data_IF_304128924807
#
_entry.id   IF_304128924807
#
_cell.length_a   1.000
_cell.length_b   1.000
_cell.length_c   1.000
_cell.angle_alpha   90.00
_cell.angle_beta   90.00
_cell.angle_gamma   90.00
#
_symmetry.space_group_name_H-M   'P 1'
#
loop_
_entity.id
_entity.type
_entity.pdbx_description
1 polymer ?
#
# COMPACT_ATOMS: atom_id res chain seq x y z
N UNK A 1 -54.87 67.65 28.52
CA UNK A 1 -53.70 67.66 27.32
C UNK A 1 -52.48 67.84 28.57
N UNK A 2 -51.39 67.83 27.91
CA UNK A 2 -50.27 67.60 28.36
C UNK A 2 -49.84 65.64 29.68
N UNK A 3 -49.10 65.06 28.69
CA UNK A 3 -47.99 64.73 28.96
C UNK A 3 -46.79 64.91 30.27
N UNK A 4 -46.13 64.12 30.08
CA UNK A 4 -45.41 62.97 29.74
C UNK A 4 -44.71 61.65 30.57
N UNK A 5 -44.42 60.88 30.44
CA UNK A 5 -43.39 59.65 30.54
C UNK A 5 -42.52 58.93 31.48
N UNK A 6 -42.61 57.97 31.88
CA UNK A 6 -41.87 57.38 32.61
C UNK A 6 -40.81 56.82 32.00
N UNK A 7 -39.65 56.79 33.38
CA UNK A 7 -38.46 56.48 32.82
C UNK A 7 -37.72 55.41 33.66
N UNK A 8 -37.09 54.57 32.53
CA UNK A 8 -36.81 52.88 32.91
C UNK A 8 -35.43 53.19 33.24
N UNK A 9 -34.74 52.49 34.58
CA UNK A 9 -33.26 52.51 34.71
C UNK A 9 -33.04 51.19 33.69
N UNK A 10 -31.81 51.27 32.76
CA UNK A 10 -31.18 50.00 32.06
C UNK A 10 -29.75 49.69 32.85
N UNK A 11 -29.52 48.71 33.45
CA UNK A 11 -28.22 47.97 33.76
C UNK A 11 -27.91 47.76 32.84
N UNK A 12 -26.46 48.41 32.55
CA UNK A 12 -25.26 47.85 31.91
C UNK A 12 -24.55 46.80 32.18
N UNK A 13 -24.89 45.57 31.73
CA UNK A 13 -24.13 44.55 32.39
C UNK A 13 -23.34 44.04 30.93
N UNK A 14 -22.08 44.36 30.97
CA UNK A 14 -20.23 44.16 31.02
C UNK A 14 -20.80 42.71 30.46
N UNK A 15 -20.75 41.71 29.36
CA UNK A 15 -20.05 40.57 29.04
C UNK A 15 -18.81 40.65 28.30
N UNK A 16 -18.00 40.16 29.29
CA UNK A 16 -16.18 39.73 29.20
C UNK A 16 -16.47 38.17 28.02
N UNK A 17 -16.37 38.83 26.89
CA UNK A 17 -16.22 37.78 25.83
C UNK A 17 -14.71 37.00 26.10
N UNK A 18 -14.49 35.87 26.71
CA UNK A 18 -13.35 35.11 26.77
C UNK A 18 -13.76 34.50 25.88
N UNK A 19 -12.29 34.44 24.89
CA UNK A 19 -12.21 33.83 23.28
C UNK A 19 -11.47 32.55 23.85
N UNK A 20 -11.88 31.28 23.81
CA UNK A 20 -11.75 30.27 24.36
C UNK A 20 -10.35 29.81 23.23
N UNK A 21 -9.12 29.60 23.83
CA UNK A 21 -7.59 29.24 22.78
C UNK A 21 -7.76 28.62 21.79
N UNK A 22 -7.58 28.83 20.11
CA UNK A 22 -7.88 27.99 19.30
C UNK A 22 -6.82 26.84 19.76
N UNK A 23 -7.38 25.38 19.82
CA UNK A 23 -6.79 23.77 20.06
C UNK A 23 -7.24 23.30 18.65
N UNK A 24 -5.96 23.18 17.89
CA UNK A 24 -5.13 22.07 17.22
C UNK A 24 -5.48 20.71 17.94
N UNK A 25 -6.38 20.30 17.54
CA UNK A 25 -6.69 18.49 17.90
C UNK A 25 -5.88 17.99 16.51
N UNK A 26 -4.63 17.10 16.55
CA UNK A 26 -4.19 16.36 15.52
C UNK A 26 -5.12 15.08 15.41
N UNK A 27 -6.06 15.04 14.47
CA UNK A 27 -6.56 14.03 14.25
C UNK A 27 -5.92 12.90 13.60
N UNK A 28 -6.01 11.89 14.02
CA UNK A 28 -5.06 10.98 13.19
C UNK A 28 -4.71 10.58 11.49
N UNK A 29 -4.06 11.01 11.29
CA UNK A 29 -3.37 11.02 9.58
C UNK A 29 -3.87 10.25 9.02
N UNK A 30 -4.64 10.14 7.57
CA UNK A 30 -4.72 9.91 6.83
C UNK A 30 -4.23 9.06 5.99
N UNK A 31 -3.72 7.80 6.51
CA UNK A 31 -2.37 7.08 5.23
C UNK A 31 -3.41 6.58 3.89
N UNK A 32 -3.04 7.51 2.93
CA UNK A 32 -3.39 6.97 1.74
C UNK A 32 -2.51 6.09 1.68
N UNK A 33 -3.16 4.04 1.62
CA UNK A 33 -2.10 2.98 1.33
C UNK A 33 -1.40 3.14 -0.33
N UNK A 34 -0.48 2.88 -0.35
CA UNK A 34 0.43 2.49 -1.57
C UNK A 34 0.13 1.83 -2.36
N UNK A 35 -0.71 1.97 -3.77
CA UNK A 35 -0.84 0.65 -4.63
C UNK A 35 -0.08 -0.14 -5.14
N UNK A 36 0.22 -1.17 -5.04
CA UNK A 36 1.23 -2.28 -5.54
C UNK A 36 0.55 -3.47 -6.68
N UNK A 37 1.21 -3.70 -7.27
CA UNK A 37 1.03 -4.73 -8.17
C UNK A 37 2.26 -6.59 -7.26
N UNK A 38 1.96 -7.31 -7.33
CA UNK A 38 2.14 -8.83 -7.18
C UNK A 38 1.59 -9.53 -8.16
N UNK A 39 1.89 -9.90 -9.45
CA UNK A 39 1.98 -11.00 -10.26
C UNK A 39 2.05 -12.71 -9.48
N UNK A 40 1.24 -13.64 -9.64
CA UNK A 40 1.86 -14.71 -9.35
C UNK A 40 3.52 -15.03 -9.61
N UNK A 41 4.25 -14.95 -8.74
CA UNK A 41 5.67 -15.82 -9.00
C UNK A 41 5.63 -16.66 -9.79
N UNK A 42 6.84 -16.79 -10.64
CA UNK A 42 7.29 -17.85 -11.56
C UNK A 42 7.63 -19.14 -11.08
N UNK A 43 6.81 -19.98 -11.35
CA UNK A 43 7.15 -21.65 -10.86
C UNK A 43 8.63 -22.02 -11.66
N UNK A 44 9.95 -22.12 -11.39
CA UNK A 44 10.81 -22.66 -12.23
C UNK A 44 10.70 -23.90 -12.65
N UNK A 45 10.13 -24.63 -11.56
CA UNK A 45 10.16 -25.92 -11.66
C UNK A 45 8.70 -26.63 -11.24
N UNK A 46 8.17 -27.90 -11.92
CA UNK A 46 7.30 -28.49 -12.04
C UNK A 46 6.34 -28.44 -10.27
N UNK A 47 6.71 -28.99 -9.90
CA UNK A 47 6.98 -28.89 -8.17
C UNK A 47 6.87 -27.67 -7.20
N UNK A 48 7.25 -26.91 -7.98
CA UNK A 48 7.11 -25.11 -7.31
C UNK A 48 6.08 -24.51 -7.60
N UNK A 49 4.78 -24.90 -8.42
CA UNK A 49 3.34 -24.35 -8.56
C UNK A 49 2.46 -23.71 -7.82
N UNK A 50 2.51 -24.96 -6.51
CA UNK A 50 1.90 -24.87 -5.44
C UNK A 50 2.26 -23.82 -4.98
N UNK A 51 3.65 -24.00 -4.44
CA UNK A 51 4.72 -23.26 -3.22
C UNK A 51 4.28 -21.94 -4.06
N UNK A 52 4.69 -21.49 -5.19
CA UNK A 52 4.49 -19.84 -5.81
C UNK A 52 3.35 -19.24 -5.85
N UNK A 53 2.39 -19.50 -5.74
CA UNK A 53 0.75 -19.62 -5.12
C UNK A 53 0.46 -19.59 -4.23
N UNK A 54 1.20 -19.73 -3.29
CA UNK A 54 0.46 -20.16 -1.57
C UNK A 54 1.81 -18.70 -1.38
N UNK A 55 2.86 -18.97 -1.50
CA UNK A 55 4.07 -17.29 -1.19
C UNK A 55 3.47 -16.36 -1.94
N UNK A 56 3.45 -16.13 -3.05
CA UNK A 56 2.68 -14.26 -3.60
C UNK A 56 0.98 -14.28 -2.84
N UNK A 57 0.33 -15.41 -1.98
CA UNK A 57 -0.51 -14.97 -0.81
C UNK A 57 -0.14 -15.01 -0.06
N UNK A 58 0.85 -14.93 0.56
CA UNK A 58 1.19 -14.92 1.71
C UNK A 58 1.45 -13.53 1.79
N UNK A 59 2.84 -13.10 1.00
CA UNK A 59 3.32 -11.33 0.44
C UNK A 59 2.44 -10.37 -0.01
N UNK A 60 1.14 -10.82 -0.56
CA UNK A 60 -0.18 -10.38 -0.81
C UNK A 60 -0.77 -10.27 0.78
N UNK A 61 -0.93 -10.87 1.27
CA UNK A 61 -1.82 -10.55 2.97
C UNK A 61 -0.97 -9.88 3.64
N UNK A 62 0.31 -10.40 3.78
CA UNK A 62 1.10 -9.24 4.48
C UNK A 62 1.00 -7.66 4.19
N UNK A 63 1.26 -7.51 3.09
CA UNK A 63 1.60 -5.85 2.99
C UNK A 63 -0.24 -5.74 3.22
N UNK A 64 -0.63 -5.90 2.04
CA UNK A 64 -2.48 -5.21 2.59
C UNK A 64 -2.61 -5.81 3.91
N UNK A 65 -2.35 -6.44 4.32
CA UNK A 65 -2.91 -6.64 6.24
C UNK A 65 -2.15 -5.20 7.00
N UNK A 66 -1.11 -4.64 6.71
CA UNK A 66 -0.49 -3.41 7.18
C UNK A 66 -1.63 -1.95 7.26
N UNK A 67 -2.25 -2.10 5.71
CA UNK A 67 -2.72 -1.35 5.99
C UNK A 67 -2.06 -0.19 4.63
N UNK A 68 -1.24 0.11 5.19
CA UNK A 68 0.10 1.13 4.43
C UNK A 68 -0.25 0.62 2.51
N UNK A 69 -0.86 -0.52 2.77
CA UNK A 69 -0.68 -1.14 1.20
C UNK A 69 -1.97 -1.21 0.39
N UNK A 70 -2.22 -0.93 -0.67
CA UNK A 70 -3.13 -1.68 -1.51
C UNK A 70 -2.78 -2.40 -2.80
N UNK A 71 -3.30 -3.61 -2.85
CA UNK A 71 -3.07 -4.38 -3.97
C UNK A 71 -3.96 -4.16 -4.64
N UNK A 72 -3.53 -3.74 -6.32
CA UNK A 72 -3.91 -4.02 -7.41
C UNK A 72 -4.51 -5.51 -8.16
N UNK A 73 -5.49 -5.81 -8.29
CA UNK A 73 -6.07 -7.35 -8.65
C UNK A 73 -5.35 -7.40 -9.94
N UNK A 74 -4.77 -8.74 -9.82
CA UNK A 74 -4.63 -9.51 -11.34
C UNK A 74 -5.34 -9.28 -12.45
N UNK A 75 -6.65 -8.91 -12.27
CA UNK A 75 -7.75 -8.62 -13.05
C UNK A 75 -7.26 -7.46 -13.68
N UNK A 76 -6.44 -6.65 -13.39
CA UNK A 76 -5.66 -5.00 -13.91
C UNK A 76 -4.79 -5.33 -14.84
N UNK A 77 -4.01 -5.98 -14.21
CA UNK A 77 -2.58 -6.34 -14.89
C UNK A 77 -2.43 -6.29 -16.16
N UNK A 78 -1.59 -5.32 -17.16
CA UNK A 78 -1.38 -5.41 -18.48
C UNK A 78 -0.74 -6.03 -18.84
N UNK A 79 0.75 -5.97 -18.30
CA UNK A 79 1.36 -7.20 -18.88
C UNK A 79 1.70 -8.31 -17.60
N UNK A 80 2.31 -9.26 -18.38
CA UNK A 80 2.92 -10.97 -17.45
C UNK A 80 4.37 -10.98 -17.23
N UNK A 81 4.54 -11.23 -16.29
CA UNK A 81 6.28 -11.43 -15.96
C UNK A 81 5.87 -13.16 -16.14
N UNK A 82 7.11 -13.35 -17.40
CA UNK A 82 7.15 -14.80 -17.86
C UNK A 82 8.02 -15.50 -17.42
N UNK A 83 8.97 -14.61 -16.73
CA UNK A 83 10.04 -15.50 -16.31
C UNK A 83 11.31 -14.11 -15.55
N UNK A 84 11.71 -14.44 -14.67
CA UNK A 84 12.50 -14.05 -13.56
C UNK A 84 13.57 -12.73 -14.11
N UNK A 85 14.29 -13.21 -15.28
CA UNK A 85 15.24 -12.39 -16.00
C UNK A 85 14.83 -11.37 -16.68
N UNK A 86 13.06 -11.42 -17.31
CA UNK A 86 12.29 -11.00 -18.46
C UNK A 86 12.94 -9.15 -17.77
N UNK A 87 13.28 -7.97 -18.83
CA UNK A 87 12.72 -6.81 -18.74
C UNK A 87 11.38 -6.75 -18.05
N UNK A 88 11.16 -5.58 -16.93
CA UNK A 88 9.71 -5.05 -16.65
C UNK A 88 9.70 -4.15 -17.51
N UNK A 89 8.20 -3.79 -18.17
CA UNK A 89 7.54 -2.69 -18.92
C UNK A 89 7.59 -1.90 -18.18
N UNK A 90 7.53 -1.15 -17.52
CA UNK A 90 7.11 -0.44 -16.44
C UNK A 90 5.97 0.88 -17.41
N UNK A 91 5.78 0.98 -18.38
CA UNK A 91 4.78 1.56 -18.62
C UNK A 91 3.54 1.17 -18.59
N UNK A 92 3.36 -0.52 -18.53
CA UNK A 92 1.79 -1.19 -18.33
C UNK A 92 1.79 -1.04 -16.98
N UNK A 93 2.46 -0.71 -16.05
CA UNK A 93 2.17 -0.97 -14.69
C UNK A 93 2.24 0.37 -14.27
N UNK A 94 2.46 1.88 -14.52
CA UNK A 94 1.82 2.59 -14.81
C UNK A 94 0.63 3.30 -15.35
N UNK A 95 0.39 2.47 -16.05
CA UNK A 95 -1.25 2.68 -16.62
C UNK A 95 -1.96 2.02 -15.90
N UNK A 96 -1.83 1.06 -14.74
CA UNK A 96 -3.05 0.96 -14.31
C UNK A 96 -2.53 1.45 -12.59
N UNK A 97 -1.73 2.71 -12.44
CA UNK A 97 -1.68 3.51 -11.19
C UNK A 97 -0.46 2.69 -10.20
N UNK A 98 0.40 1.21 -10.34
CA UNK A 98 1.00 0.67 -9.69
C UNK A 98 2.49 1.82 -9.44
N UNK A 99 2.47 1.82 -8.00
CA UNK A 99 4.11 2.67 -7.37
C UNK A 99 5.15 1.43 -7.15
N UNK A 100 4.51 0.19 -6.83
CA UNK A 100 5.22 -0.76 -6.42
C UNK A 100 4.96 -2.30 -7.49
N UNK A 101 5.83 -2.60 -7.91
CA UNK A 101 5.75 -3.94 -8.40
C UNK A 101 6.86 -5.18 -7.83
N UNK A 102 5.96 -6.12 -7.17
CA UNK A 102 6.86 -6.90 -6.75
C UNK A 102 6.97 -8.53 -7.78
N UNK A 103 8.15 -8.43 -7.99
CA UNK A 103 8.09 -10.10 -9.14
C UNK A 103 8.95 -10.88 -7.96
N UNK A 104 8.70 -12.56 -8.48
CA UNK A 104 9.26 -13.64 -7.99
C UNK A 104 9.36 -14.86 -8.94
N UNK A 105 10.55 -15.46 -8.44
CA UNK A 105 10.11 -16.65 -8.70
C UNK A 105 10.90 -18.43 -7.65
N UNK A 106 10.40 -18.89 -7.83
CA UNK A 106 10.39 -20.41 -7.51
C UNK A 106 10.77 -21.37 -7.61
N UNK A 107 11.50 -22.63 -7.02
CA UNK A 107 12.45 -23.83 -7.72
C UNK A 107 11.86 -24.27 -6.31
N UNK A 108 11.28 -25.92 -6.60
CA UNK A 108 11.62 -26.56 -5.94
C UNK A 108 12.15 -28.01 -6.20
N UNK A 109 13.43 -28.47 -5.66
CA UNK A 109 14.13 -29.31 -6.39
C UNK A 109 13.59 -30.89 -6.13
N UNK A 110 14.21 -32.24 -6.42
CA UNK A 110 13.77 -33.60 -6.26
C UNK A 110 14.01 -33.95 -4.43
N UNK A 111 14.95 -33.03 -3.93
CA UNK A 111 15.17 -33.34 -2.52
C UNK A 111 13.97 -32.23 -1.73
N UNK A 112 13.77 -31.63 -1.95
CA UNK A 112 12.57 -30.95 -1.41
C UNK A 112 13.25 -29.24 -0.88
N UNK A 113 14.33 -28.82 -1.25
CA UNK A 113 15.12 -27.75 -1.36
C UNK A 113 14.24 -26.70 -2.12
N UNK A 114 13.71 -25.61 -1.42
CA UNK A 114 12.82 -24.76 -2.00
C UNK A 114 14.14 -23.70 -2.62
N UNK A 115 13.79 -22.81 -3.33
CA UNK A 115 14.89 -21.54 -3.57
C UNK A 115 13.74 -20.68 -3.98
N UNK A 116 13.51 -19.66 -3.15
CA UNK A 116 13.08 -18.07 -3.78
C UNK A 116 13.67 -17.05 -4.22
N UNK A 117 13.36 -16.72 -5.40
CA UNK A 117 14.01 -15.27 -5.59
C UNK A 117 13.47 -14.10 -5.77
N UNK A 118 13.26 -13.09 -5.67
CA UNK A 118 12.36 -11.60 -5.49
C UNK A 118 13.07 -10.64 -5.71
N UNK A 119 12.22 -9.35 -6.10
CA UNK A 119 12.77 -8.31 -7.01
C UNK A 119 11.08 -7.36 -6.42
N UNK A 120 12.00 -6.36 -5.86
CA UNK A 120 11.01 -4.87 -5.98
C UNK A 120 11.15 -3.99 -6.42
N UNK A 121 10.37 -3.43 -7.53
CA UNK A 121 10.78 -2.03 -8.61
C UNK A 121 9.85 -1.41 -8.04
N UNK A 122 9.93 -0.07 -8.16
CA UNK A 122 9.59 1.32 -8.17
C UNK A 122 9.34 1.74 -9.34
N UNK A 123 7.81 1.79 -9.84
CA UNK A 123 7.55 1.98 -10.95
C UNK A 123 7.92 3.11 -11.38
N UNK A 124 7.29 4.23 -10.30
CA UNK A 124 7.59 5.62 -10.87
C UNK A 124 8.75 5.60 -11.39
N UNK A 125 10.14 5.64 -10.24
CA UNK A 125 11.35 6.03 -11.00
C UNK A 125 11.78 5.06 -11.94
N UNK A 126 11.33 3.65 -12.23
CA UNK A 126 11.46 2.75 -13.58
C UNK A 126 12.70 2.03 -12.56
N UNK A 127 13.19 1.99 -11.21
CA UNK A 127 14.36 1.12 -10.64
C UNK A 127 13.90 0.57 -9.93
N UNK A 128 14.74 -1.14 -9.95
CA UNK A 128 14.93 -2.07 -8.83
C UNK A 128 15.48 -1.56 -7.50
N UNK A 129 14.50 -1.55 -6.69
CA UNK A 129 14.94 -1.32 -4.90
C UNK A 129 15.92 -1.95 -4.52
N UNK A 130 16.87 -1.54 -4.21
CA UNK A 130 18.15 -2.62 -3.93
C UNK A 130 18.91 -3.62 -4.80
N UNK A 131 18.59 -4.78 -4.41
CA UNK A 131 18.97 -5.36 -4.59
C UNK A 131 18.54 -7.03 -4.63
N UNK A 132 17.93 -7.55 -5.45
CA UNK A 132 16.94 -8.47 -5.84
C UNK A 132 17.87 -9.76 -4.48
N UNK A 133 16.51 -10.51 -4.11
CA UNK A 133 17.37 -11.52 -2.86
C UNK A 133 16.81 -13.01 -3.05
N UNK A 134 17.39 -13.58 -2.73
CA UNK A 134 17.53 -14.92 -2.65
C UNK A 134 17.46 -15.79 -1.60
N UNK A 135 16.42 -16.21 -1.25
CA UNK A 135 16.90 -17.41 -0.16
C UNK A 135 16.22 -19.13 -0.54
N UNK A 136 16.61 -19.86 0.61
CA UNK A 136 16.75 -21.04 0.38
C UNK A 136 16.61 -21.77 1.61
N UNK A 137 15.80 -22.79 1.81
CA UNK A 137 15.24 -23.52 2.64
C UNK A 137 14.68 -24.91 2.39
N UNK A 138 14.10 -25.71 3.04
CA UNK A 138 14.01 -27.06 3.49
C UNK A 138 12.39 -26.58 3.32
N UNK A 139 11.68 -27.84 2.12
CA UNK A 139 9.88 -28.04 2.83
C UNK A 139 9.44 -28.84 4.17
N UNK A 140 10.70 -29.03 4.71
CA UNK A 140 10.82 -29.97 5.85
C UNK A 140 10.22 -29.28 6.95
#
# INVERSE_FOLDING_TARGET
MFRFIFAVFIILHGGILSATPLRIEITQGVIEPMPFAVPVFIAETPNAVEVARNLTSVVRNDLTGTGLFREIPSSAHVSKITSFSSPVQFSDWQVINADALITGSVSVNNSGKVTVMFRVYDVFSQQELGSGLKFSGSAN
#
